data_IF_128886305479
#
_entry.id   IF_128886305479
#
_cell.length_a   1.000
_cell.length_b   1.000
_cell.length_c   1.000
_cell.angle_alpha   90.00
_cell.angle_beta   90.00
_cell.angle_gamma   90.00
#
_symmetry.space_group_name_H-M   'P 1'
#
loop_
_entity.id
_entity.type
_entity.pdbx_description
1 polymer ?
#
# COMPACT_ATOMS: atom_id res chain seq x y z
N UNK A 1 11.02 24.20 1.43
CA UNK A 1 10.60 22.91 1.27
C UNK A 1 9.09 22.59 1.47
N UNK A 2 8.48 22.98 2.37
CA UNK A 2 7.38 22.82 2.61
C UNK A 2 6.06 22.80 1.37
N UNK A 3 6.53 23.37 0.54
CA UNK A 3 5.16 23.62 -0.80
C UNK A 3 6.18 22.56 -1.62
N UNK A 4 6.97 22.28 -1.70
CA UNK A 4 7.72 21.80 -2.59
C UNK A 4 7.21 19.92 -2.39
N UNK A 5 6.63 19.90 -1.10
CA UNK A 5 6.72 18.56 -0.41
C UNK A 5 4.88 18.94 -0.50
N UNK A 6 4.19 19.60 -0.71
CA UNK A 6 2.84 19.22 -0.89
C UNK A 6 2.68 19.37 -2.64
N UNK A 7 3.26 20.19 -3.59
CA UNK A 7 2.96 19.61 -4.58
C UNK A 7 3.40 18.17 -5.03
N UNK A 8 4.59 17.24 -4.23
CA UNK A 8 4.59 16.52 -4.59
C UNK A 8 4.11 14.92 -4.53
N UNK A 9 2.96 15.39 -2.66
CA UNK A 9 2.24 14.72 -2.15
C UNK A 9 0.61 15.00 -2.93
N UNK A 10 0.49 16.12 -3.42
CA UNK A 10 -0.76 16.12 -4.38
C UNK A 10 -0.65 15.63 -6.12
N UNK A 11 0.67 15.23 -6.57
CA UNK A 11 0.56 14.69 -7.20
C UNK A 11 1.01 13.14 -7.27
N UNK A 12 1.44 12.62 -6.02
CA UNK A 12 1.22 11.66 -5.86
C UNK A 12 0.56 10.37 -5.03
N UNK A 13 -0.41 11.78 -4.42
CA UNK A 13 -1.50 10.97 -3.90
C UNK A 13 -2.47 10.44 -4.32
N UNK A 14 -2.38 9.03 -4.28
CA UNK A 14 -3.31 7.93 -4.90
C UNK A 14 -4.76 7.70 -4.27
N UNK A 15 -4.66 8.03 -2.88
CA UNK A 15 -5.89 8.03 -2.26
C UNK A 15 -6.40 9.43 -1.94
N UNK A 16 -7.63 10.02 -2.45
CA UNK A 16 -8.35 11.06 -2.36
C UNK A 16 -8.82 11.19 -1.06
N UNK A 17 -9.74 10.01 -0.75
CA UNK A 17 -10.84 9.83 0.62
C UNK A 17 -9.98 9.60 1.60
N UNK A 18 -10.37 10.42 2.26
CA UNK A 18 -9.43 10.06 4.29
C UNK A 18 -10.22 8.46 4.26
N UNK A 19 -11.41 8.35 4.24
CA UNK A 19 -11.88 7.53 4.87
C UNK A 19 -11.41 6.03 4.07
N UNK A 20 -10.61 5.92 2.77
CA UNK A 20 -10.11 4.68 2.14
C UNK A 20 -9.02 4.81 2.66
N UNK A 21 -8.16 5.78 3.04
CA UNK A 21 -6.90 5.81 3.88
C UNK A 21 -6.97 5.50 5.14
N UNK A 22 -8.08 5.59 6.28
CA UNK A 22 -8.31 5.39 7.45
C UNK A 22 -9.02 3.41 7.33
N UNK A 23 -9.44 2.98 5.87
CA UNK A 23 -9.88 1.95 6.10
C UNK A 23 -8.08 1.15 5.50
N UNK A 24 -7.46 1.19 5.03
CA UNK A 24 -6.05 1.16 4.53
C UNK A 24 -5.19 0.77 5.84
N UNK A 25 -5.00 1.99 6.48
CA UNK A 25 -4.54 1.92 7.74
C UNK A 25 -4.88 0.73 8.82
N UNK A 26 -6.14 0.87 9.26
CA UNK A 26 -6.31 -0.47 10.01
C UNK A 26 -6.12 -1.67 9.39
N UNK A 27 -6.30 -2.26 8.20
CA UNK A 27 -6.39 -3.33 6.99
C UNK A 27 -4.89 -3.80 7.50
N UNK A 28 -4.58 -4.95 7.94
CA UNK A 28 -3.59 -5.92 8.31
C UNK A 28 -4.09 -7.47 7.75
N UNK A 29 -5.06 -7.29 7.11
CA UNK A 29 -5.30 -8.97 6.54
C UNK A 29 -4.65 -9.82 7.07
N UNK A 30 -4.83 -9.98 8.40
CA UNK A 30 -4.31 -11.07 9.51
C UNK A 30 -2.61 -11.11 9.31
N UNK A 31 -1.95 -10.81 8.67
CA UNK A 31 -0.59 -10.35 8.78
C UNK A 31 0.48 -9.44 9.58
N UNK A 32 0.64 -9.95 10.61
CA UNK A 32 1.59 -8.98 10.94
C UNK A 32 2.73 -8.02 10.25
N UNK A 33 2.04 -6.68 9.63
CA UNK A 33 2.96 -5.80 8.69
C UNK A 33 3.26 -4.97 9.59
N UNK A 34 4.72 -4.54 9.62
CA UNK A 34 4.61 -3.37 10.09
C UNK A 34 4.40 -1.82 9.52
N UNK A 35 4.49 -1.16 10.42
CA UNK A 35 3.81 0.35 9.38
C UNK A 35 4.70 1.06 8.66
N UNK A 36 5.66 0.45 8.37
CA UNK A 36 6.47 0.46 7.02
C UNK A 36 6.55 -0.08 5.91
N UNK A 37 6.32 -1.94 5.72
CA UNK A 37 5.83 -2.06 5.04
C UNK A 37 4.38 -1.82 4.28
N UNK A 38 3.32 -1.74 5.24
CA UNK A 38 1.92 -1.07 4.94
C UNK A 38 1.99 0.32 4.21
N UNK A 39 2.58 1.57 4.93
CA UNK A 39 3.36 2.27 4.05
C UNK A 39 3.82 2.49 2.47
N UNK A 40 4.67 1.35 2.62
CA UNK A 40 5.14 1.15 1.23
C UNK A 40 4.41 0.65 0.23
N UNK A 41 3.79 -0.45 0.58
CA UNK A 41 2.26 -1.09 -0.07
C UNK A 41 1.43 -0.25 -0.64
N UNK A 42 0.67 0.71 0.02
CA UNK A 42 0.29 1.77 -0.04
C UNK A 42 0.64 3.13 -1.54
N UNK A 43 2.07 2.92 -1.04
CA UNK A 43 2.38 3.59 -1.84
C UNK A 43 2.98 3.58 -3.46
N UNK A 44 3.65 2.36 -3.07
CA UNK A 44 3.82 1.87 -4.42
C UNK A 44 3.19 1.07 -5.35
N UNK A 45 2.10 0.69 -4.86
CA UNK A 45 1.11 0.40 -5.45
C UNK A 45 1.45 -1.09 -6.20
N UNK A 46 2.30 -1.81 -5.70
CA UNK A 46 2.24 -2.89 -6.56
C UNK A 46 0.86 -4.00 -6.96
N UNK A 47 1.43 -4.38 -7.82
CA UNK A 47 0.06 -5.06 -8.68
C UNK A 47 0.90 -6.63 -8.75
N UNK A 48 1.87 -7.32 -8.14
CA UNK A 48 2.17 -8.74 -7.70
C UNK A 48 3.02 -8.40 -7.24
N UNK A 49 2.81 -10.01 -6.13
CA UNK A 49 3.18 -10.21 -4.92
C UNK A 49 5.28 -10.59 -5.38
N UNK A 50 5.79 -11.16 -6.56
CA UNK A 50 7.09 -10.71 -7.22
C UNK A 50 7.33 -9.56 -6.74
N UNK A 51 6.68 -8.33 -7.38
CA UNK A 51 7.53 -6.63 -7.85
C UNK A 51 7.33 -6.88 -5.72
N UNK A 52 6.40 -7.10 -5.30
CA UNK A 52 6.02 -6.73 -3.66
C UNK A 52 7.23 -7.35 -2.84
N UNK A 53 7.90 -8.39 -3.31
CA UNK A 53 9.30 -9.29 -2.48
C UNK A 53 10.28 -8.42 -3.13
N UNK A 54 10.40 -7.84 -4.70
CA UNK A 54 11.34 -7.61 -4.66
C UNK A 54 11.66 -5.54 -4.21
N UNK A 55 10.98 -5.02 -4.11
CA UNK A 55 10.57 -4.00 -3.78
C UNK A 55 10.70 -3.51 -2.01
N UNK A 56 10.24 -4.72 -1.22
CA UNK A 56 10.19 -4.55 0.09
C UNK A 56 10.64 -6.30 0.40
N UNK A 57 12.15 -5.81 0.30
CA UNK A 57 12.77 -7.46 1.14
C UNK A 57 12.04 -7.87 2.16
N UNK A 58 11.92 -7.25 2.98
CA UNK A 58 11.28 -8.01 4.58
C UNK A 58 9.58 -8.88 4.60
N UNK A 59 9.35 -8.71 3.23
CA UNK A 59 7.68 -9.27 2.88
C UNK A 59 8.28 -10.67 2.31
N UNK A 60 9.32 -10.99 2.19
CA UNK A 60 10.08 -12.34 1.50
C UNK A 60 9.04 -13.79 2.16
N UNK A 61 8.99 -13.23 3.64
CA UNK A 61 8.92 -14.37 4.84
C UNK A 61 7.06 -14.76 5.36
N UNK A 62 6.86 -13.91 4.47
CA UNK A 62 5.26 -13.72 4.47
C UNK A 62 4.73 -14.60 3.77
N UNK A 63 3.34 -14.81 4.08
CA UNK A 63 2.91 -15.62 3.01
C UNK A 63 1.88 -15.04 1.51
N UNK A 64 2.52 -15.62 0.78
CA UNK A 64 2.40 -15.22 -0.59
C UNK A 64 0.67 -15.10 -1.05
N UNK A 65 0.30 -16.14 -0.74
CA UNK A 65 -1.05 -16.15 -1.24
C UNK A 65 -2.41 -15.30 -0.04
N UNK A 66 -1.82 -14.78 1.06
CA UNK A 66 -2.39 -13.58 1.81
C UNK A 66 -1.95 -12.53 0.86
N UNK A 67 -0.62 -12.13 1.05
CA UNK A 67 -0.24 -11.18 0.27
C UNK A 67 -0.80 -10.78 -1.55
N UNK A 68 -0.96 -11.31 -2.08
CA UNK A 68 -1.58 -11.68 -3.36
C UNK A 68 -3.40 -10.87 -3.21
N UNK A 69 -4.43 -11.31 -2.11
CA UNK A 69 -5.45 -11.41 -1.76
C UNK A 69 -5.13 -9.60 -1.22
N UNK A 70 -4.37 -9.15 -0.56
CA UNK A 70 -3.78 -8.08 0.07
C UNK A 70 -3.65 -6.81 -1.39
N UNK A 71 -3.40 -7.43 -1.75
CA UNK A 71 -3.18 -6.35 -3.35
C UNK A 71 -3.67 -6.10 -4.50
N UNK A 72 -4.60 -7.28 -4.43
CA UNK A 72 -5.78 -7.42 -4.81
C UNK A 72 -7.00 -6.54 -4.81
N UNK A 73 -7.27 -6.35 -3.27
CA UNK A 73 -8.02 -5.54 -2.63
C UNK A 73 -7.35 -3.95 -2.86
N UNK A 74 -6.87 -4.27 -2.53
CA UNK A 74 -5.60 -2.41 -2.78
C UNK A 74 -5.94 -1.71 -4.09
N UNK A 75 -5.85 -2.51 -5.07
CA UNK A 75 -6.30 -2.32 -6.59
C UNK A 75 -7.29 -2.24 -6.74
N UNK A 76 -8.22 -2.57 -6.18
CA UNK A 76 -10.00 -2.86 -5.99
C UNK A 76 -10.02 -1.99 -5.58
N UNK A 77 -9.52 -1.37 -4.45
CA UNK A 77 -9.91 0.48 -3.56
C UNK A 77 -9.62 1.38 -4.36
N UNK A 78 -8.39 0.98 -5.40
CA UNK A 78 -7.61 2.23 -6.15
C UNK A 78 -8.60 2.34 -7.27
N UNK A 79 -9.07 1.20 -7.56
CA UNK A 79 -9.80 1.46 -9.22
C UNK A 79 -11.52 2.27 -8.48
N UNK A 80 -11.61 2.14 -7.80
CA UNK A 80 -13.05 2.90 -6.87
C UNK A 80 -12.87 4.13 -6.67
N UNK A 81 -11.62 4.94 -6.88
CA UNK A 81 -10.90 6.23 -6.06
C UNK A 81 -11.22 6.90 -7.43
#
# INVERSE_FOLDING_TARGET
>A
VLQKSMEYLETFSRYKELDTVRQLRKWEGGLALTGFERAQLANLAVETVEEAKNLIPTLETKDEVKLQALIDELATLRKFQ
#
